data_IF_278312231018
#
_entry.id   IF_278312231018
#
_cell.length_a   1.000
_cell.length_b   1.000
_cell.length_c   1.000
_cell.angle_alpha   90.00
_cell.angle_beta   90.00
_cell.angle_gamma   90.00
#
_symmetry.space_group_name_H-M   'P 1'
#
loop_
_entity.id
_entity.type
_entity.pdbx_description
1 polymer ?
#
# COMPACT_ATOMS: atom_id res chain seq x y z
N UNK A 1 -15.01 14.90 -22.64
CA UNK A 1 -13.58 15.54 -23.12
C UNK A 1 -12.54 14.81 -23.54
N UNK A 2 -12.07 14.83 -25.20
CA UNK A 2 -11.18 14.29 -25.33
C UNK A 2 -9.70 14.58 -25.46
N UNK A 3 -8.94 13.46 -24.32
CA UNK A 3 -7.72 14.00 -24.02
C UNK A 3 -7.00 13.40 -24.96
N UNK A 4 -6.06 14.27 -26.01
CA UNK A 4 -5.68 13.61 -27.04
C UNK A 4 -4.02 12.71 -26.50
N UNK A 5 -3.36 11.62 -26.88
CA UNK A 5 -2.94 10.54 -26.65
C UNK A 5 -1.72 10.71 -27.60
N UNK A 6 -0.39 11.02 -27.15
CA UNK A 6 0.65 11.01 -27.57
C UNK A 6 1.27 9.30 -27.40
N UNK A 7 0.75 8.37 -28.44
CA UNK A 7 1.61 7.44 -28.36
C UNK A 7 2.33 6.80 -29.43
N UNK A 8 3.75 6.85 -29.98
CA UNK A 8 4.44 5.55 -29.60
C UNK A 8 6.12 6.45 -29.04
N UNK A 9 6.44 5.74 -28.25
CA UNK A 9 8.55 5.83 -28.25
C UNK A 9 8.73 4.92 -27.88
N UNK A 10 9.40 3.70 -29.00
CA UNK A 10 9.83 2.74 -28.85
C UNK A 10 10.82 2.76 -30.01
N UNK A 11 12.32 2.49 -29.40
CA UNK A 11 13.55 2.57 -30.12
C UNK A 11 14.19 4.03 -30.70
N UNK A 12 13.90 5.47 -30.54
CA UNK A 12 14.29 6.19 -31.13
C UNK A 12 15.67 6.65 -30.05
N UNK A 13 16.95 6.18 -30.23
CA UNK A 13 18.53 6.40 -29.90
C UNK A 13 18.93 8.11 -30.76
N UNK A 14 18.17 8.26 -31.12
CA UNK A 14 18.18 9.82 -31.79
C UNK A 14 17.83 11.34 -30.89
N UNK A 15 19.03 11.64 -30.07
CA UNK A 15 18.51 12.98 -29.50
C UNK A 15 17.62 14.12 -30.01
N UNK A 16 18.16 14.38 -31.38
CA UNK A 16 17.50 15.45 -31.84
C UNK A 16 15.96 15.45 -32.02
N UNK A 17 15.94 14.44 -32.60
CA UNK A 17 14.39 13.67 -33.03
C UNK A 17 13.46 14.42 -31.32
N UNK A 18 14.26 13.41 -30.38
CA UNK A 18 13.44 13.89 -29.17
C UNK A 18 13.09 15.21 -28.85
N UNK A 19 14.07 16.03 -29.17
CA UNK A 19 13.99 17.45 -28.98
C UNK A 19 12.86 17.84 -29.57
N UNK A 20 12.73 17.75 -31.09
CA UNK A 20 11.94 18.28 -32.01
C UNK A 20 10.44 18.11 -31.50
N UNK A 21 10.11 16.25 -31.15
CA UNK A 21 9.09 16.11 -30.58
C UNK A 21 8.30 16.30 -29.84
N UNK A 22 9.39 17.10 -28.52
CA UNK A 22 8.92 17.75 -27.19
C UNK A 22 8.48 18.93 -27.59
N UNK A 23 8.76 19.71 -28.38
CA UNK A 23 8.65 21.06 -28.66
C UNK A 23 7.47 21.02 -29.50
N UNK A 24 7.15 19.72 -30.04
CA UNK A 24 5.81 19.70 -30.89
C UNK A 24 4.64 19.42 -30.16
N UNK A 25 4.93 18.64 -28.70
CA UNK A 25 3.10 18.21 -27.69
C UNK A 25 3.33 19.75 -27.34
N UNK A 26 4.12 20.05 -27.21
CA UNK A 26 3.28 21.96 -26.56
C UNK A 26 2.45 22.50 -27.68
N UNK A 27 2.44 22.56 -28.70
CA UNK A 27 1.79 23.13 -29.35
C UNK A 27 0.26 22.75 -30.50
N UNK A 28 -0.54 21.85 -29.91
CA UNK A 28 -1.63 21.16 -30.59
C UNK A 28 -2.67 20.87 -30.21
N UNK A 29 -4.08 21.61 -30.85
CA UNK A 29 -5.11 21.26 -30.27
C UNK A 29 -6.05 20.26 -31.38
N UNK A 30 -4.95 20.10 -32.66
CA UNK A 30 -5.20 19.50 -33.82
C UNK A 30 -4.16 18.44 -34.70
N UNK A 31 -4.27 17.26 -34.20
CA UNK A 31 -2.98 16.67 -34.79
C UNK A 31 -3.80 15.55 -35.99
N UNK A 32 -3.35 16.07 -36.54
CA UNK A 32 -3.25 15.48 -38.10
C UNK A 32 -1.93 15.40 -38.75
N UNK A 33 -0.29 15.49 -38.30
CA UNK A 33 0.16 15.53 -38.86
C UNK A 33 0.80 15.04 -40.18
N UNK A 34 1.19 15.15 -41.38
CA UNK A 34 1.59 14.34 -42.77
C UNK A 34 3.38 13.49 -42.63
N UNK A 35 3.40 14.29 -41.63
CA UNK A 35 5.06 14.04 -41.72
C UNK A 35 5.25 12.75 -40.70
N UNK A 36 4.34 11.91 -39.97
CA UNK A 36 4.99 11.01 -38.89
C UNK A 36 3.64 9.74 -39.16
N UNK A 37 3.52 9.82 -40.82
CA UNK A 37 2.68 8.83 -41.27
C UNK A 37 3.11 7.24 -40.76
N UNK A 38 3.87 7.15 -40.64
CA UNK A 38 4.50 5.51 -40.07
C UNK A 38 4.53 5.29 -38.92
N UNK A 39 4.78 6.18 -37.91
CA UNK A 39 4.38 5.98 -36.56
C UNK A 39 3.21 6.16 -36.10
N UNK A 40 2.19 6.85 -37.07
CA UNK A 40 0.72 6.79 -37.05
C UNK A 40 0.20 5.62 -37.42
N UNK A 41 0.62 5.03 -38.61
CA UNK A 41 -0.17 3.55 -38.79
C UNK A 41 0.96 2.21 -38.07
N UNK A 42 1.97 2.94 -37.24
CA UNK A 42 2.50 1.91 -36.31
C UNK A 42 1.77 1.47 -35.24
N UNK A 43 1.12 3.09 -34.68
CA UNK A 43 0.62 3.05 -33.13
C UNK A 43 -1.14 2.70 -33.60
N UNK A 44 -2.03 3.04 -35.06
CA UNK A 44 -2.96 2.25 -35.49
C UNK A 44 -3.15 0.82 -35.41
N UNK A 45 -1.80 0.19 -36.13
CA UNK A 45 -1.42 -1.09 -36.25
C UNK A 45 -1.61 -1.65 -35.07
N UNK A 46 -0.94 -1.02 -34.30
CA UNK A 46 -0.92 -1.64 -32.52
C UNK A 46 -2.12 -1.36 -31.77
N UNK A 47 -3.07 -0.92 -32.25
CA UNK A 47 -4.03 -0.22 -31.77
C UNK A 47 -5.04 -1.73 -32.27
N UNK A 48 -5.07 -2.45 -33.02
CA UNK A 48 -5.55 -3.60 -33.97
C UNK A 48 -5.85 -4.39 -32.17
N UNK A 49 -7.02 -5.53 -32.28
CA UNK A 49 -7.15 -6.47 -31.36
C UNK A 49 -6.06 -7.24 -31.72
N UNK A 50 -5.17 -7.76 -30.34
CA UNK A 50 -4.65 -8.65 -30.57
C UNK A 50 -4.77 -9.80 -29.70
N UNK A 51 -4.32 -11.14 -29.32
CA UNK A 51 -4.11 -12.12 -28.33
C UNK A 51 -3.59 -11.87 -27.33
N UNK A 52 -2.50 -11.16 -27.24
CA UNK A 52 -1.66 -10.40 -26.08
C UNK A 52 -1.43 -9.17 -26.04
N UNK A 53 -1.13 -9.05 -24.44
CA UNK A 53 -0.80 -7.82 -24.05
C UNK A 53 0.25 -7.14 -24.34
N UNK A 54 0.64 -5.92 -24.92
CA UNK A 54 1.81 -5.70 -25.12
C UNK A 54 2.93 -5.24 -23.88
N UNK A 55 4.33 -5.59 -24.50
CA UNK A 55 5.25 -5.25 -22.71
C UNK A 55 5.34 -3.71 -23.35
N UNK A 56 4.90 -3.10 -21.67
CA UNK A 56 4.96 -1.64 -21.21
C UNK A 56 6.02 -1.05 -20.93
N UNK A 57 7.04 -1.67 -20.66
CA UNK A 57 8.16 -1.54 -19.98
C UNK A 57 8.93 -0.24 -20.33
N UNK A 58 9.05 -0.12 -21.57
CA UNK A 58 10.12 0.34 -22.51
C UNK A 58 9.15 2.06 -22.76
N UNK A 59 7.62 1.99 -22.37
CA UNK A 59 7.08 3.08 -22.78
C UNK A 59 7.33 4.37 -22.13
N UNK A 60 7.47 5.22 -23.02
CA UNK A 60 7.89 6.72 -22.15
C UNK A 60 6.38 7.21 -21.40
N UNK A 61 4.70 7.02 -22.13
CA UNK A 61 3.61 7.42 -21.65
C UNK A 61 3.21 5.98 -20.93
N UNK A 62 3.83 5.17 -20.70
CA UNK A 62 2.80 3.82 -19.89
C UNK A 62 1.70 3.81 -19.68
N UNK A 63 1.08 4.81 -18.79
CA UNK A 63 0.19 5.34 -17.81
C UNK A 63 -1.13 5.22 -18.82
N UNK A 64 -1.09 6.60 -20.07
CA UNK A 64 -1.71 6.47 -20.86
C UNK A 64 -2.11 5.20 -22.08
N UNK A 65 -1.09 5.47 -21.88
CA UNK A 65 -0.97 3.78 -23.04
C UNK A 65 -1.33 2.64 -22.63
N UNK A 66 -1.35 2.33 -21.46
CA UNK A 66 -2.23 1.17 -20.94
C UNK A 66 -4.11 1.69 -20.99
N UNK A 67 -4.09 2.58 -20.19
CA UNK A 67 -5.32 3.10 -20.56
C UNK A 67 -6.33 3.12 -22.17
N UNK A 68 -5.62 3.39 -22.54
CA UNK A 68 -5.94 3.37 -24.37
C UNK A 68 -6.10 1.56 -24.81
N UNK A 69 -4.77 0.36 -24.42
CA UNK A 69 -5.34 -0.59 -24.56
C UNK A 69 -6.72 -0.87 -23.40
N UNK A 70 -6.95 -0.84 -22.73
CA UNK A 70 -7.54 -1.52 -21.80
C UNK A 70 -9.71 -0.88 -22.37
N UNK A 71 -9.62 0.10 -22.35
CA UNK A 71 -10.51 0.32 -22.80
C UNK A 71 -11.09 0.02 -24.56
N UNK A 72 -10.12 -0.30 -25.48
CA UNK A 72 -9.98 -1.03 -26.40
C UNK A 72 -10.20 -2.77 -26.26
N UNK A 73 -9.92 -2.73 -25.33
CA UNK A 73 -10.22 -4.92 -24.92
C UNK A 73 -11.46 -4.61 -24.56
N UNK A 74 -12.08 -3.85 -23.61
CA UNK A 74 -13.11 -3.47 -23.16
C UNK A 74 -14.28 -3.71 -24.45
N UNK A 75 -14.06 -2.88 -25.27
CA UNK A 75 -15.01 -2.51 -26.72
C UNK A 75 -14.72 -3.77 -27.12
N UNK A 76 -13.95 -4.44 -27.47
CA UNK A 76 -13.50 -5.83 -28.34
C UNK A 76 -14.11 -7.21 -27.90
N UNK A 77 -14.43 -6.76 -26.46
CA UNK A 77 -15.23 -7.58 -25.70
C UNK A 77 -14.20 -8.71 -25.14
N UNK A 78 -13.00 -8.61 -25.13
CA UNK A 78 -11.90 -9.56 -25.00
C UNK A 78 -11.45 -9.65 -23.30
N UNK A 79 -12.27 -10.34 -22.66
CA UNK A 79 -12.07 -10.66 -21.37
C UNK A 79 -10.55 -11.15 -20.97
N UNK A 80 -9.26 -12.30 -21.74
CA UNK A 80 -8.36 -12.42 -21.27
C UNK A 80 -7.14 -11.19 -20.88
N UNK A 81 -7.40 -10.09 -22.31
CA UNK A 81 -6.42 -8.94 -21.99
C UNK A 81 -7.04 -8.09 -20.83
N UNK A 82 -8.31 -7.53 -21.03
CA UNK A 82 -9.01 -7.08 -20.19
C UNK A 82 -8.07 -7.24 -17.96
N UNK A 83 -8.51 -8.75 -18.53
CA UNK A 83 -8.04 -9.20 -16.97
C UNK A 83 -6.38 -9.30 -16.82
N UNK A 84 -5.69 -9.87 -17.72
CA UNK A 84 -4.10 -9.84 -18.03
C UNK A 84 -3.72 -8.06 -17.73
N UNK A 85 -4.23 -6.99 -18.40
CA UNK A 85 -3.79 -5.73 -17.75
C UNK A 85 -4.31 -5.37 -16.51
N UNK A 86 -5.51 -5.91 -15.98
CA UNK A 86 -5.46 -5.40 -14.93
C UNK A 86 -4.86 -6.14 -13.79
N UNK A 87 -4.21 -7.32 -13.92
CA UNK A 87 -3.37 -7.99 -12.90
C UNK A 87 -2.05 -7.57 -13.45
N UNK A 88 -1.46 -7.13 -14.28
CA UNK A 88 0.29 -6.70 -14.29
C UNK A 88 0.11 -4.77 -14.31
N UNK A 89 -1.10 -4.41 -13.99
CA UNK A 89 -1.04 -2.66 -14.24
C UNK A 89 -2.39 -2.21 -13.47
N UNK A 90 -2.72 -2.76 -12.73
CA UNK A 90 -3.83 -2.44 -11.77
C UNK A 90 -4.11 -0.85 -11.43
N UNK A 91 -2.72 -0.48 -11.08
CA UNK A 91 -2.62 0.92 -10.90
C UNK A 91 -2.75 2.23 -11.84
N UNK A 92 -2.99 1.62 -13.40
CA UNK A 92 -3.38 2.35 -14.07
C UNK A 92 -4.50 2.23 -15.00
N UNK A 93 -4.89 1.50 -14.69
CA UNK A 93 -6.61 1.30 -15.31
C UNK A 93 -7.48 1.39 -14.35
N UNK A 94 -8.75 1.98 -15.26
CA UNK A 94 -9.42 3.15 -14.65
C UNK A 94 -11.08 2.08 -14.31
N UNK A 95 -10.77 0.79 -13.56
CA UNK A 95 -11.56 -0.13 -13.76
C UNK A 95 -13.41 0.76 -13.36
N UNK A 96 -12.85 1.44 -11.98
CA UNK A 96 -14.49 1.80 -11.43
C UNK A 96 -15.12 2.92 -12.58
N UNK A 97 -14.23 3.67 -12.93
CA UNK A 97 -14.78 4.62 -14.31
C UNK A 97 -15.76 3.73 -15.20
N UNK A 98 -15.23 2.65 -15.47
CA UNK A 98 -15.65 1.77 -17.11
C UNK A 98 -15.99 0.32 -16.45
N UNK A 99 -16.43 0.15 -15.08
CA UNK A 99 -17.45 -0.97 -14.64
C UNK A 99 -18.41 -1.36 -15.61
N UNK A 100 -19.31 -0.68 -16.08
CA UNK A 100 -20.23 -1.12 -17.17
C UNK A 100 -20.14 -1.87 -18.63
N UNK A 101 -18.73 -1.21 -18.82
CA UNK A 101 -18.19 -1.94 -19.62
C UNK A 101 -17.36 -3.38 -18.99
N UNK A 102 -16.77 -3.11 -18.45
CA UNK A 102 -16.22 -4.51 -17.56
C UNK A 102 -17.13 -5.73 -17.69
N UNK A 103 -18.46 -4.85 -16.57
CA UNK A 103 -19.73 -6.03 -16.54
C UNK A 103 -20.24 -6.98 -18.15
N UNK A 104 -20.16 -6.18 -19.16
CA UNK A 104 -20.91 -6.27 -20.63
C UNK A 104 -19.88 -7.79 -21.08
N UNK A 105 -18.55 -7.09 -20.59
CA UNK A 105 -17.79 -8.12 -21.10
C UNK A 105 -17.55 -9.23 -20.82
N UNK A 106 -17.45 -9.35 -19.43
CA UNK A 106 -17.45 -10.60 -18.83
C UNK A 106 -18.48 -11.58 -18.81
N UNK A 107 -20.29 -10.93 -19.11
CA UNK A 107 -21.14 -11.32 -19.17
C UNK A 107 -21.09 -12.01 -20.70
N UNK A 108 -20.77 -11.28 -22.00
CA UNK A 108 -20.44 -11.78 -23.12
C UNK A 108 -19.58 -12.71 -23.15
N UNK A 109 -18.53 -13.09 -22.64
CA UNK A 109 -17.34 -14.00 -22.00
C UNK A 109 -17.82 -15.02 -21.47
N UNK A 110 -19.47 -15.15 -21.06
CA UNK A 110 -20.03 -15.97 -20.15
C UNK A 110 -18.49 -16.40 -18.56
N UNK A 111 -17.92 -15.47 -17.96
CA UNK A 111 -16.86 -15.55 -17.13
C UNK A 111 -17.80 -16.27 -15.96
N UNK A 112 -17.10 -17.00 -15.54
CA UNK A 112 -17.33 -17.51 -13.64
C UNK A 112 -17.24 -16.74 -12.92
N UNK A 113 -18.22 -16.65 -12.03
CA UNK A 113 -18.59 -15.81 -10.94
C UNK A 113 -17.36 -15.93 -9.71
N UNK A 114 -16.44 -16.70 -9.60
CA UNK A 114 -15.43 -16.78 -9.13
C UNK A 114 -14.22 -16.35 -9.74
N UNK A 115 -14.16 -16.50 -11.07
CA UNK A 115 -13.03 -15.61 -11.80
C UNK A 115 -13.29 -13.89 -11.89
N UNK A 116 -14.28 -13.44 -12.12
CA UNK A 116 -14.93 -12.35 -12.18
C UNK A 116 -14.55 -11.48 -11.05
N UNK A 117 -15.14 -11.87 -9.74
CA UNK A 117 -14.44 -11.39 -8.59
C UNK A 117 -13.50 -11.64 -8.04
N UNK A 118 -12.67 -12.67 -8.21
CA UNK A 118 -11.16 -12.48 -7.78
C UNK A 118 -10.80 -11.20 -8.79
N UNK A 119 -10.74 -11.40 -10.01
CA UNK A 119 -10.26 -10.25 -11.11
C UNK A 119 -10.54 -8.61 -10.27
N UNK A 120 -11.85 -8.89 -9.71
CA UNK A 120 -12.48 -7.00 -9.57
C UNK A 120 -11.72 -7.19 -8.09
N UNK A 121 -11.48 -8.01 -7.14
CA UNK A 121 -10.96 -8.00 -5.75
C UNK A 121 -9.41 -7.75 -5.78
N UNK A 122 -8.67 -8.44 -6.58
CA UNK A 122 -7.12 -8.25 -7.10
C UNK A 122 -6.99 -6.59 -7.18
N UNK A 123 -8.14 -6.08 -8.60
CA UNK A 123 -8.21 -4.89 -8.86
C UNK A 123 -8.75 -4.16 -7.29
N UNK A 124 -9.38 -3.96 -6.55
CA UNK A 124 -9.91 -3.34 -5.32
C UNK A 124 -8.64 -3.17 -4.34
N UNK A 125 -8.04 -3.88 -4.25
CA UNK A 125 -6.64 -4.09 -3.15
C UNK A 125 -5.96 -3.66 -3.87
N UNK A 126 -5.42 -3.50 -5.26
CA UNK A 126 -4.26 -2.52 -5.66
C UNK A 126 -4.42 -1.03 -6.07
N UNK A 127 -5.56 -0.46 -5.76
CA UNK A 127 -6.10 0.47 -6.51
C UNK A 127 -6.28 1.38 -4.91
N UNK A 128 -6.74 0.83 -4.12
CA UNK A 128 -6.50 1.33 -2.60
C UNK A 128 -6.14 0.39 -1.53
N UNK A 129 -4.82 0.31 -1.14
CA UNK A 129 -3.83 -0.54 -0.54
C UNK A 129 -4.94 -0.69 0.88
N UNK A 130 -4.86 0.18 0.93
CA UNK A 130 -5.58 0.22 2.75
C UNK A 130 -6.64 0.09 3.08
N UNK A 131 -7.78 0.18 2.39
CA UNK A 131 -9.17 0.53 2.48
C UNK A 131 -9.79 0.30 1.10
N UNK A 132 -11.39 0.10 0.98
CA UNK A 132 -12.03 0.52 0.28
C UNK A 132 -13.14 2.40 0.59
N UNK A 133 -13.24 2.71 -0.32
CA UNK A 133 -13.50 4.02 0.39
C UNK A 133 -15.14 3.57 0.35
N UNK A 134 -16.07 4.26 1.22
CA UNK A 134 -17.68 4.05 0.69
C UNK A 134 -18.36 4.49 -0.19
N UNK A 135 -17.90 5.30 -0.55
CA UNK A 135 -18.16 6.12 -1.73
C UNK A 135 -17.71 4.81 -3.03
N UNK A 136 -16.75 4.50 -3.37
CA UNK A 136 -16.43 3.56 -4.07
C UNK A 136 -17.55 1.92 -4.05
N UNK A 137 -17.86 1.90 -2.48
CA UNK A 137 -18.16 0.68 -2.15
C UNK A 137 -19.67 0.67 -2.50
N UNK A 138 -20.45 1.97 -2.16
CA UNK A 138 -21.67 2.13 -2.75
C UNK A 138 -22.23 2.38 -4.12
N UNK A 139 -20.97 3.15 -4.96
CA UNK A 139 -21.18 3.54 -6.33
C UNK A 139 -21.12 2.38 -7.10
N UNK A 140 -19.70 1.37 -6.77
CA UNK A 140 -19.29 0.60 -7.81
C UNK A 140 -19.70 -0.74 -7.31
N UNK A 141 -18.98 -1.13 -5.85
CA UNK A 141 -18.42 -2.40 -5.78
C UNK A 141 -20.55 -3.16 -5.36
N UNK A 142 -21.58 -2.69 -4.80
CA UNK A 142 -22.68 -3.02 -4.92
C UNK A 142 -23.28 -3.28 -6.43
N UNK A 143 -23.02 -2.28 -7.10
CA UNK A 143 -23.50 -2.96 -9.21
C UNK A 143 -22.99 -3.86 -9.18
N UNK A 144 -21.78 -4.48 -9.14
CA UNK A 144 -20.96 -5.41 -9.06
C UNK A 144 -21.70 -6.27 -8.74
N UNK A 145 -21.68 -6.50 -7.31
CA UNK A 145 -22.03 -8.00 -7.03
C UNK A 145 -24.07 -8.14 -7.03
N UNK A 146 -24.28 -7.19 -7.56
CA UNK A 146 -25.91 -7.22 -7.98
C UNK A 146 -26.03 -7.43 -9.60
N UNK A 147 -24.66 -7.58 -10.54
CA UNK A 147 -24.78 -7.73 -11.25
C UNK A 147 -24.62 -9.41 -11.90
N UNK A 148 -23.48 -9.44 -10.47
CA UNK A 148 -23.45 -11.24 -10.34
C UNK A 148 -23.92 -12.27 -9.47
N UNK A 149 -24.79 -12.05 -9.24
CA UNK A 149 -25.64 -12.59 -7.73
C UNK A 149 -24.83 -12.60 -6.85
N UNK A 150 -23.66 -12.09 -6.19
CA UNK A 150 -22.90 -11.87 -4.81
C UNK A 150 -23.83 -11.99 -3.83
N UNK A 151 -23.52 -13.24 -2.99
CA UNK A 151 -23.59 -12.74 -1.60
C UNK A 151 -23.46 -12.15 -0.63
N UNK A 152 -23.54 -10.87 -0.06
CA UNK A 152 -22.85 -10.15 0.52
C UNK A 152 -23.45 -10.18 1.84
N UNK A 153 -23.22 -10.50 2.57
CA UNK A 153 -23.19 -10.70 3.97
C UNK A 153 -22.79 -9.27 4.52
N UNK A 154 -23.45 -8.50 5.88
CA UNK A 154 -23.67 -7.59 6.51
C UNK A 154 -22.35 -7.76 7.12
N UNK A 155 -21.97 -6.48 7.71
CA UNK A 155 -20.96 -6.31 9.13
C UNK A 155 -20.52 -7.26 9.64
N UNK A 156 -19.54 -7.48 9.92
CA UNK A 156 -19.50 -8.51 10.80
C UNK A 156 -19.29 -7.70 11.95
N UNK A 157 -20.29 -7.22 12.68
CA UNK A 157 -20.78 -6.84 14.19
C UNK A 157 -20.04 -7.08 14.81
N UNK A 158 -19.84 -8.37 15.28
CA UNK A 158 -18.53 -8.63 15.90
C UNK A 158 -16.91 -9.39 15.23
N UNK A 159 -16.33 -7.85 15.51
CA UNK A 159 -14.67 -7.82 14.91
C UNK A 159 -14.03 -9.01 15.42
N UNK A 160 -14.51 -9.87 16.51
CA UNK A 160 -13.77 -10.97 17.44
C UNK A 160 -13.97 -12.33 16.00
N UNK A 161 -14.86 -11.93 15.05
CA UNK A 161 -15.27 -13.49 14.49
C UNK A 161 -13.86 -13.26 13.01
N UNK A 162 -13.51 -12.70 12.64
CA UNK A 162 -12.51 -12.27 11.26
C UNK A 162 -11.09 -12.16 12.46
N UNK A 163 -10.78 -13.43 12.38
CA UNK A 163 -9.04 -13.44 13.10
C UNK A 163 -8.09 -12.60 12.22
N UNK A 164 -7.75 -12.01 13.15
CA UNK A 164 -6.62 -10.77 12.30
C UNK A 164 -5.36 -11.87 11.89
N UNK A 165 -5.07 -11.82 10.32
CA UNK A 165 -3.74 -12.58 9.99
C UNK A 165 -2.92 -10.89 9.75
N UNK A 166 -1.65 -11.62 9.61
CA UNK A 166 0.09 -11.51 9.64
C UNK A 166 0.40 -11.94 8.88
N UNK A 167 1.57 -11.41 8.35
CA UNK A 167 2.65 -11.22 7.56
C UNK A 167 3.10 -12.79 8.17
N UNK A 168 3.72 -14.07 7.11
CA UNK A 168 4.44 -14.64 7.46
C UNK A 168 5.82 -14.17 8.33
N UNK A 169 6.54 -15.22 8.77
CA UNK A 169 7.96 -15.33 9.74
C UNK A 169 9.10 -14.96 8.35
N UNK A 170 8.26 -15.78 7.44
CA UNK A 170 9.48 -16.01 5.95
C UNK A 170 9.25 -14.15 5.45
N UNK A 171 8.06 -14.26 5.57
CA UNK A 171 7.44 -12.67 4.82
C UNK A 171 8.13 -11.47 5.60
N UNK A 172 8.18 -11.62 6.74
CA UNK A 172 8.71 -10.59 7.81
C UNK A 172 10.48 -10.91 7.85
N UNK A 173 11.33 -11.80 7.39
CA UNK A 173 12.54 -12.10 7.50
C UNK A 173 13.12 -11.66 6.12
N UNK A 174 12.22 -11.86 4.75
CA UNK A 174 12.78 -10.85 3.76
C UNK A 174 12.40 -9.59 3.84
N UNK A 175 11.61 -8.79 3.96
CA UNK A 175 11.19 -7.61 4.62
C UNK A 175 12.44 -6.74 5.35
N UNK A 176 12.88 -7.85 6.46
CA UNK A 176 13.84 -7.08 7.18
C UNK A 176 15.49 -6.84 6.70
N UNK A 177 15.31 -8.24 5.93
CA UNK A 177 16.60 -8.36 4.92
C UNK A 177 16.95 -7.04 4.24
N UNK A 178 15.94 -6.80 3.32
CA UNK A 178 15.65 -5.67 2.19
C UNK A 178 15.45 -4.19 3.05
N UNK A 179 15.49 -4.01 4.42
CA UNK A 179 15.77 -3.13 4.81
C UNK A 179 16.80 -2.93 5.46
N UNK A 180 17.69 -3.91 5.77
CA UNK A 180 19.25 -3.97 5.81
C UNK A 180 19.86 -3.76 4.88
N UNK A 181 19.50 -4.48 3.67
CA UNK A 181 20.50 -4.17 2.51
C UNK A 181 20.52 -2.25 2.26
N UNK A 182 19.36 -1.92 2.23
CA UNK A 182 19.01 -0.89 1.95
C UNK A 182 19.69 0.51 3.16
N UNK A 183 19.82 -0.13 4.07
CA UNK A 183 20.71 0.43 5.26
C UNK A 183 22.13 0.98 4.86
N UNK A 184 22.44 -0.63 4.61
CA UNK A 184 23.67 -0.84 4.31
C UNK A 184 24.45 0.16 3.20
N UNK A 185 23.40 0.03 2.32
CA UNK A 185 23.85 0.78 0.93
C UNK A 185 23.75 2.46 1.26
N UNK A 186 22.67 3.03 2.09
CA UNK A 186 22.76 4.15 2.35
C UNK A 186 24.18 4.61 2.46
N UNK A 187 24.25 5.82 2.09
CA UNK A 187 26.22 6.73 2.35
C UNK A 187 25.84 6.99 4.35
N UNK A 188 27.14 6.82 4.95
CA UNK A 188 26.86 6.86 6.13
C UNK A 188 26.02 8.31 5.88
N UNK A 189 25.42 8.51 7.21
CA UNK A 189 24.32 9.48 7.00
C UNK A 189 22.57 9.43 7.39
N UNK A 190 22.53 8.60 7.12
CA UNK A 190 20.71 8.42 7.56
C UNK A 190 20.71 7.62 8.64
N UNK A 191 21.27 6.33 8.46
CA UNK A 191 21.41 5.92 10.28
C UNK A 191 22.63 5.35 10.36
N UNK A 192 23.08 5.41 11.40
CA UNK A 192 24.47 4.78 11.94
C UNK A 192 24.84 3.41 11.96
N UNK A 193 25.34 3.00 11.74
CA UNK A 193 25.52 1.27 11.19
C UNK A 193 25.49 0.44 13.10
N UNK A 194 26.30 1.25 14.02
CA UNK A 194 26.49 0.62 14.96
C UNK A 194 24.96 0.95 15.93
N UNK A 195 24.09 1.83 15.32
CA UNK A 195 22.60 2.50 16.58
C UNK A 195 21.42 0.78 15.59
N UNK A 196 21.91 1.23 14.43
CA UNK A 196 21.16 0.08 14.01
C UNK A 196 21.07 -1.23 14.41
N UNK A 197 22.40 -1.70 14.31
CA UNK A 197 23.14 -2.81 14.66
C UNK A 197 22.26 -3.30 16.44
N UNK A 198 22.59 -2.39 17.45
CA UNK A 198 22.15 -2.33 18.79
C UNK A 198 20.91 -2.73 18.72
N UNK A 199 19.84 -2.86 17.93
CA UNK A 199 18.35 -2.60 17.67
C UNK A 199 17.96 -4.13 17.84
N UNK A 200 18.54 -5.49 16.92
CA UNK A 200 18.57 -6.49 17.29
C UNK A 200 19.04 -6.90 18.61
N UNK A 201 20.19 -6.67 19.37
CA UNK A 201 20.63 -7.02 20.52
C UNK A 201 19.41 -6.80 21.97
N UNK A 202 18.73 -5.33 21.71
CA UNK A 202 18.19 -4.79 22.53
C UNK A 202 16.51 -5.60 22.66
N UNK A 203 16.08 -5.68 21.18
CA UNK A 203 15.02 -6.28 21.04
C UNK A 203 15.55 -8.01 21.54
N UNK A 204 16.41 -8.57 21.06
CA UNK A 204 16.64 -10.56 21.92
C UNK A 204 16.70 -10.10 23.24
N UNK A 205 16.91 -8.77 24.15
CA UNK A 205 17.02 -8.74 25.26
C UNK A 205 15.48 -8.63 26.61
N UNK A 206 15.09 -8.08 25.59
CA UNK A 206 13.49 -7.60 25.85
C UNK A 206 12.99 -9.09 25.58
N UNK A 207 12.91 -9.44 24.55
CA UNK A 207 12.05 -10.89 24.06
C UNK A 207 12.65 -12.00 25.59
N UNK A 208 13.72 -12.08 25.35
CA UNK A 208 14.19 -12.95 26.86
C UNK A 208 13.70 -12.56 27.97
N UNK A 209 13.87 -11.34 28.22
CA UNK A 209 13.56 -10.69 29.60
C UNK A 209 12.08 -11.41 30.13
N UNK A 210 10.76 -10.68 29.04
CA UNK A 210 9.80 -10.58 28.76
C UNK A 210 8.92 -12.02 28.58
N UNK A 211 9.65 -13.07 27.52
CA UNK A 211 9.21 -14.03 27.27
C UNK A 211 8.72 -13.97 26.14
N UNK A 212 8.68 -13.00 25.08
CA UNK A 212 7.71 -12.17 23.95
C UNK A 212 8.10 -13.75 22.90
N UNK A 213 6.86 -13.56 22.35
CA UNK A 213 7.26 -14.56 20.98
C UNK A 213 6.15 -13.81 19.52
N UNK A 214 6.65 -13.83 18.87
CA UNK A 214 6.36 -13.56 17.49
C UNK A 214 5.90 -11.72 17.41
N UNK A 215 6.01 -10.83 18.12
CA UNK A 215 5.76 -9.47 18.55
C UNK A 215 4.09 -9.72 19.44
N UNK A 216 3.52 -11.23 19.62
CA UNK A 216 2.15 -10.54 20.75
C UNK A 216 1.93 -10.00 21.77
N UNK A 217 1.08 -9.02 21.42
CA UNK A 217 0.79 -7.87 22.42
C UNK A 217 1.87 -7.13 22.65
N UNK A 218 3.10 -6.96 21.92
CA UNK A 218 4.18 -5.49 21.64
C UNK A 218 3.17 -4.74 20.74
N UNK A 219 3.56 -3.65 21.06
CA UNK A 219 3.62 -2.16 20.92
C UNK A 219 4.97 -1.28 20.40
N UNK A 220 5.33 -1.05 19.39
CA UNK A 220 6.56 -0.25 19.01
C UNK A 220 5.67 0.69 19.21
N UNK A 221 6.18 1.97 19.97
CA UNK A 221 5.87 3.58 19.75
C UNK A 221 6.92 4.20 19.01
N UNK A 222 6.57 5.20 18.21
CA UNK A 222 7.04 6.43 17.41
C UNK A 222 6.74 7.57 18.84
N UNK A 223 7.45 7.78 19.18
CA UNK A 223 7.68 9.09 20.26
C UNK A 223 7.26 10.40 20.10
N UNK A 224 8.11 10.57 19.57
CA UNK A 224 8.03 12.05 19.00
C UNK A 224 7.44 12.41 18.40
N UNK A 225 6.93 11.46 16.92
CA UNK A 225 5.58 11.45 16.53
C UNK A 225 4.44 11.43 17.10
N UNK A 226 4.54 10.80 18.00
CA UNK A 226 3.09 10.72 19.23
C UNK A 226 3.06 12.08 19.62
N UNK A 227 3.94 12.45 20.30
CA UNK A 227 4.10 13.51 20.92
C UNK A 227 4.07 15.20 20.09
N UNK A 228 3.94 14.63 18.82
CA UNK A 228 3.40 15.74 17.69
C UNK A 228 5.23 16.54 18.16
N UNK A 229 6.43 16.51 18.60
CA UNK A 229 8.00 16.83 18.07
C UNK A 229 8.33 16.74 19.72
N UNK A 230 7.39 16.66 20.80
CA UNK A 230 8.07 16.65 22.56
C UNK A 230 7.80 15.20 22.81
N UNK A 231 8.77 14.97 23.37
CA UNK A 231 8.63 14.05 24.42
C UNK A 231 7.30 13.84 25.43
N UNK A 232 6.34 12.79 25.52
CA UNK A 232 4.94 12.80 26.01
C UNK A 232 5.32 12.25 27.52
N UNK A 233 4.38 12.88 28.54
CA UNK A 233 4.48 12.58 29.86
C UNK A 233 3.63 11.46 29.88
N UNK A 234 2.67 11.19 29.47
CA UNK A 234 1.71 10.25 29.71
C UNK A 234 1.41 9.45 28.41
N UNK A 235 1.22 8.19 28.95
CA UNK A 235 1.52 6.86 27.56
C UNK A 235 -0.27 5.82 27.95
N UNK A 236 -0.78 6.42 29.15
CA UNK A 236 -2.19 5.76 29.47
C UNK A 236 -2.92 5.19 28.68
N UNK A 237 -3.30 5.85 27.58
CA UNK A 237 -4.15 5.02 26.33
C UNK A 237 -3.47 4.13 25.75
N UNK A 238 -2.21 4.26 25.62
CA UNK A 238 -1.22 3.13 24.75
C UNK A 238 -0.97 1.56 25.59
N UNK A 239 -1.18 1.96 26.89
CA UNK A 239 -0.78 1.54 28.10
C UNK A 239 -2.00 0.66 28.55
N UNK A 240 -2.98 0.77 28.35
CA UNK A 240 -4.48 0.18 28.24
C UNK A 240 -5.19 -0.69 27.31
N UNK A 241 -4.06 -0.53 26.28
CA UNK A 241 -4.32 -1.64 24.80
C UNK A 241 -3.23 -2.50 25.25
N UNK A 242 -1.91 -2.29 25.33
CA UNK A 242 -0.92 -2.74 24.79
C UNK A 242 -0.18 -3.50 26.47
N UNK A 243 0.00 -4.97 26.59
CA UNK A 243 1.05 -5.34 27.53
C UNK A 243 2.42 -4.77 27.29
N UNK A 244 2.85 -4.87 26.41
CA UNK A 244 4.35 -4.83 26.26
C UNK A 244 4.59 -3.19 25.51
N UNK A 245 4.96 -1.91 26.08
CA UNK A 245 4.82 -0.70 25.48
C UNK A 245 6.18 -0.84 25.41
N UNK A 246 6.80 -0.63 23.98
CA UNK A 246 8.52 -0.20 23.58
C UNK A 246 8.40 0.83 23.03
N UNK A 247 9.60 2.12 22.88
CA UNK A 247 9.42 3.18 22.65
C UNK A 247 10.81 3.41 21.70
N UNK A 248 10.76 3.91 20.21
CA UNK A 248 11.86 4.46 19.70
C UNK A 248 11.69 6.01 19.84
N UNK A 249 12.49 6.67 20.48
CA UNK A 249 12.66 8.06 20.56
C UNK A 249 14.26 8.79 20.62
N UNK A 250 14.14 10.13 20.86
CA UNK A 250 15.63 10.67 20.29
C UNK A 250 16.45 10.86 21.97
N UNK A 251 17.46 10.99 21.98
CA UNK A 251 17.87 11.62 23.25
C UNK A 251 18.44 12.75 23.54
N UNK A 252 17.26 12.99 24.63
CA UNK A 252 16.81 14.46 25.30
C UNK A 252 17.91 15.04 25.98
N UNK A 253 18.16 16.52 25.73
CA UNK A 253 19.17 17.55 26.03
C UNK A 253 19.47 17.05 27.33
N UNK A 254 20.52 17.42 27.62
CA UNK A 254 21.94 17.20 28.78
C UNK A 254 21.27 17.56 29.97
N UNK A 255 20.01 18.48 30.32
CA UNK A 255 19.46 19.46 31.04
C UNK A 255 18.39 18.50 31.55
N UNK A 256 17.40 18.01 30.67
CA UNK A 256 16.07 16.92 30.99
C UNK A 256 16.66 15.53 31.13
N UNK A 257 17.77 14.97 30.58
CA UNK A 257 18.02 13.90 30.30
C UNK A 257 17.55 12.45 31.19
N UNK A 258 18.42 12.50 32.34
CA UNK A 258 17.99 11.93 33.71
C UNK A 258 16.60 11.30 33.94
N UNK A 259 15.85 12.48 34.04
CA UNK A 259 14.31 12.67 33.91
C UNK A 259 13.41 11.82 32.64
N UNK A 260 13.94 11.97 31.30
CA UNK A 260 13.29 11.33 30.25
C UNK A 260 13.88 10.09 30.43
N UNK A 261 15.11 9.76 30.56
CA UNK A 261 15.17 8.58 30.16
C UNK A 261 14.85 7.66 31.40
N UNK A 262 14.61 7.92 33.01
CA UNK A 262 14.09 7.47 34.13
C UNK A 262 12.54 7.53 33.85
N UNK A 263 11.74 8.26 32.95
CA UNK A 263 10.53 7.89 32.92
C UNK A 263 9.95 6.84 32.04
N UNK A 264 11.22 6.70 30.88
CA UNK A 264 11.32 5.17 29.74
C UNK A 264 11.51 3.78 30.61
N UNK A 265 11.62 4.01 31.54
CA UNK A 265 12.40 2.76 32.72
C UNK A 265 12.98 1.78 31.99
N UNK A 266 14.12 1.68 30.68
CA UNK A 266 14.32 0.76 30.06
C UNK A 266 14.08 0.20 28.43
N UNK A 267 12.47 1.13 28.77
CA UNK A 267 11.67 0.44 27.70
C UNK A 267 11.90 1.49 26.13
N UNK A 268 12.56 2.19 25.86
CA UNK A 268 12.97 3.19 25.16
C UNK A 268 14.54 2.58 24.14
N UNK A 269 14.60 2.95 23.06
CA UNK A 269 15.88 2.79 22.19
C UNK A 269 15.83 4.26 22.05
N UNK A 270 17.35 4.99 22.69
CA UNK A 270 16.99 6.57 21.77
C UNK A 270 18.32 6.36 20.70
N UNK A 271 17.70 7.45 19.53
CA UNK A 271 18.15 7.64 18.67
C UNK A 271 18.69 8.90 18.01
N UNK A 272 20.08 9.34 17.44
CA UNK A 272 20.57 10.26 17.42
C UNK A 272 20.05 11.36 16.27
N UNK A 273 19.44 10.73 14.98
CA UNK A 273 19.07 11.73 13.83
C UNK A 273 17.53 11.68 13.31
N UNK A 274 16.91 12.34 12.85
CA UNK A 274 15.79 12.57 12.76
C UNK A 274 15.31 12.15 11.56
N UNK A 275 15.95 11.30 10.97
CA UNK A 275 15.30 10.28 9.79
C UNK A 275 15.69 9.14 10.14
N UNK A 276 16.79 8.93 10.97
CA UNK A 276 17.00 7.67 11.25
C UNK A 276 15.81 6.83 12.28
N UNK A 277 14.95 7.55 13.06
CA UNK A 277 14.08 6.83 13.82
C UNK A 277 13.14 5.71 13.06
N UNK A 278 12.86 5.98 11.59
CA UNK A 278 11.67 5.42 11.01
C UNK A 278 12.33 4.25 10.70
N UNK A 279 13.82 3.95 10.38
CA UNK A 279 14.32 2.83 9.66
C UNK A 279 14.39 1.80 10.86
N UNK A 280 14.55 2.41 12.47
CA UNK A 280 14.84 1.38 13.84
C UNK A 280 13.62 1.18 14.04
N UNK A 281 12.33 2.14 13.95
CA UNK A 281 10.73 2.14 14.38
C UNK A 281 10.92 0.65 13.75
N UNK A 282 10.62 0.67 12.66
CA UNK A 282 10.28 -0.54 11.32
C UNK A 282 11.65 -2.09 12.14
N UNK A 283 12.79 -1.57 11.95
CA UNK A 283 13.12 -3.17 12.64
C UNK A 283 13.19 -2.94 13.35
N UNK A 284 12.77 -2.78 14.61
CA UNK A 284 12.51 -3.24 15.87
C UNK A 284 10.90 -4.09 15.68
N UNK A 285 10.21 -3.20 15.31
CA UNK A 285 8.68 -4.22 15.18
C UNK A 285 8.80 -5.59 14.46
N UNK A 286 9.68 -5.62 13.43
CA UNK A 286 10.19 -7.25 12.80
C UNK A 286 10.87 -7.81 13.38
N UNK A 287 11.55 -7.03 14.22
CA UNK A 287 12.47 -7.96 15.30
C UNK A 287 12.10 -8.61 16.61
N UNK A 288 10.93 -7.79 16.73
CA UNK A 288 9.92 -8.76 17.72
C UNK A 288 8.96 -9.72 17.05
N UNK A 289 8.67 -9.31 16.02
CA UNK A 289 8.27 -10.09 14.77
C UNK A 289 7.09 -9.79 13.98
N UNK A 290 6.08 -10.69 13.55
CA UNK A 290 5.14 -10.30 12.34
C UNK A 290 3.51 -9.77 13.09
N UNK A 291 3.23 -9.92 14.30
CA UNK A 291 2.38 -9.86 15.21
C UNK A 291 2.75 -8.13 16.28
N UNK A 292 3.54 -7.74 15.47
CA UNK A 292 3.58 -6.32 16.65
C UNK A 292 3.27 -5.73 15.70
N UNK A 293 2.74 -4.34 16.97
CA UNK A 293 2.41 -3.10 16.34
C UNK A 293 2.81 -2.03 16.77
N UNK A 294 2.66 -0.88 15.65
CA UNK A 294 3.27 0.47 15.57
C UNK A 294 2.45 1.22 16.34
N UNK A 295 2.54 2.52 16.62
CA UNK A 295 1.76 3.51 16.80
C UNK A 295 2.81 4.76 16.10
N UNK A 296 2.10 5.29 15.29
CA UNK A 296 2.69 6.40 14.57
C UNK A 296 1.70 7.15 13.63
N UNK A 297 2.21 8.32 13.00
CA UNK A 297 1.12 8.82 11.59
C UNK A 297 2.03 8.76 10.54
N UNK A 298 3.26 7.86 10.78
CA UNK A 298 4.28 8.38 9.41
C UNK A 298 3.58 7.13 8.09
N UNK A 299 3.44 7.58 6.85
CA UNK A 299 2.95 6.49 5.50
C UNK A 299 4.36 6.42 5.46
N UNK A 300 5.65 6.04 5.91
CA UNK A 300 6.68 5.49 5.11
C UNK A 300 6.54 5.59 3.90
N UNK A 301 5.49 6.15 3.24
CA UNK A 301 5.61 6.36 1.70
C UNK A 301 7.27 6.33 0.83
N UNK A 302 8.24 7.03 1.65
CA UNK A 302 9.61 7.66 0.81
C UNK A 302 10.33 6.52 1.13
N UNK A 303 10.54 5.47 2.70
CA UNK A 303 10.97 4.35 3.35
C UNK A 303 11.00 2.99 2.00
N UNK A 304 9.06 3.14 1.94
CA UNK A 304 8.24 2.24 1.30
C UNK A 304 9.11 1.94 -0.12
N UNK A 305 9.21 3.28 -0.80
CA UNK A 305 10.18 3.53 -2.54
C UNK A 305 11.32 3.10 -2.68
N UNK A 306 12.17 3.07 -1.40
CA UNK A 306 13.49 3.22 -1.24
C UNK A 306 13.79 1.52 -0.99
N UNK A 307 13.17 1.01 0.06
CA UNK A 307 13.06 -0.31 0.16
C UNK A 307 12.23 -1.35 -0.98
N UNK A 308 11.21 -1.11 -1.26
CA UNK A 308 10.91 -1.88 -2.09
C UNK A 308 11.23 -1.83 -3.59
N UNK A 309 11.91 -0.76 -4.03
CA UNK A 309 12.52 -0.23 -5.14
C UNK A 309 11.88 -1.01 -6.12
N UNK A 310 10.36 -1.05 -6.17
CA UNK A 310 9.63 -1.51 -7.51
C UNK A 310 9.31 -3.04 -7.43
N UNK A 311 9.60 -3.66 -6.42
CA UNK A 311 9.91 -4.96 -6.30
C UNK A 311 8.12 -5.34 -5.35
N UNK A 312 7.28 -5.91 -6.88
CA UNK A 312 6.09 -6.40 -6.64
C UNK A 312 5.38 -7.11 -5.56
N UNK A 313 6.45 -8.10 -5.07
CA UNK A 313 6.46 -9.21 -4.08
C UNK A 313 6.72 -8.36 -2.67
N UNK A 314 7.62 -7.39 -2.34
CA UNK A 314 8.56 -6.60 -1.14
C UNK A 314 7.43 -5.81 -1.07
N UNK A 315 6.53 -5.15 -1.75
CA UNK A 315 5.86 -3.97 -1.67
C UNK A 315 4.26 -4.50 -1.40
N UNK A 316 4.06 -5.40 -1.68
CA UNK A 316 3.17 -6.31 -1.15
C UNK A 316 3.17 -6.61 0.90
N UNK A 317 4.24 -7.42 1.11
CA UNK A 317 4.59 -7.48 2.04
C UNK A 317 4.94 -6.79 3.14
N UNK A 318 5.09 -5.53 2.52
CA UNK A 318 5.08 -4.10 3.14
C UNK A 318 3.82 -3.23 3.53
N UNK A 319 2.96 -3.33 2.57
CA UNK A 319 1.57 -3.04 2.24
C UNK A 319 1.13 -3.69 3.63
N UNK A 320 1.29 -4.86 3.63
CA UNK A 320 0.53 -6.54 3.71
C UNK A 320 1.13 -5.64 5.79
N UNK A 321 2.17 -5.50 6.13
CA UNK A 321 2.80 -5.52 7.60
C UNK A 321 1.95 -4.08 7.99
N UNK A 322 2.19 -3.15 7.39
CA UNK A 322 2.55 -1.49 7.65
C UNK A 322 1.02 -1.25 7.89
N UNK A 323 0.12 -1.30 7.09
CA UNK A 323 -1.16 -1.22 6.81
C UNK A 323 -2.09 -1.77 8.30
N UNK A 324 -1.80 -2.91 8.82
CA UNK A 324 -2.28 -3.77 9.49
C UNK A 324 -1.61 -3.53 10.99
N UNK A 325 -0.03 -3.43 11.15
CA UNK A 325 0.65 -2.91 12.21
C UNK A 325 0.23 -2.12 12.90
N UNK A 326 -0.19 -0.37 12.00
CA UNK A 326 0.78 0.92 12.34
C UNK A 326 -1.29 1.29 13.10
N UNK A 327 -1.18 1.83 14.07
CA UNK A 327 -1.96 2.37 15.27
C UNK A 327 -2.22 3.98 14.56
N UNK A 328 -2.70 4.81 13.97
CA UNK A 328 -2.57 6.19 13.94
C UNK A 328 -3.41 6.72 15.45
N UNK A 329 -3.13 7.82 15.31
CA UNK A 329 -3.53 8.97 16.75
C UNK A 329 -3.51 10.61 16.39
N UNK A 330 -4.13 10.73 17.23
CA UNK A 330 -4.55 12.36 17.03
C UNK A 330 -4.38 12.58 18.68
N UNK A 331 -4.15 14.03 19.40
CA UNK A 331 -4.03 14.61 20.22
C UNK A 331 -4.15 13.63 21.33
N UNK A 332 -2.82 12.80 21.49
CA UNK A 332 -2.50 11.53 22.10
C UNK A 332 -3.21 10.83 22.67
N UNK A 333 -4.38 10.47 21.51
CA UNK A 333 -5.21 8.81 21.67
C UNK A 333 -5.01 8.31 20.51
N UNK A 334 -4.88 7.19 20.75
CA UNK A 334 -4.34 5.98 19.50
C UNK A 334 -5.84 5.64 19.23
N UNK A 335 -6.19 4.77 17.50
CA UNK A 335 -6.89 4.45 17.41
C UNK A 335 -7.24 2.82 18.25
N UNK A 336 -8.53 2.74 18.56
CA UNK A 336 -9.19 1.61 19.22
C UNK A 336 -7.95 0.33 18.90
N UNK A 337 -7.73 -0.67 19.01
CA UNK A 337 -7.16 -1.98 19.34
C UNK A 337 -7.62 -2.94 18.33
N UNK A 338 -7.20 -3.20 17.21
CA UNK A 338 -8.01 -4.01 16.09
C UNK A 338 -7.45 -5.31 16.03
N UNK A 339 -8.96 -6.04 16.22
CA UNK A 339 -8.86 -7.57 15.44
C UNK A 339 -8.81 -7.96 14.16
N UNK A 340 -9.07 -6.91 13.62
CA UNK A 340 -9.33 -7.55 11.98
C UNK A 340 -8.17 -6.76 11.06
N UNK A 341 -7.95 -7.29 10.06
CA UNK A 341 -7.06 -6.37 8.85
C UNK A 341 -7.93 -5.35 7.84
N UNK A 342 -7.16 -3.95 7.76
CA UNK A 342 -7.70 -3.07 6.87
C UNK A 342 -7.97 -3.27 5.89
N UNK A 343 -7.70 -4.14 4.91
CA UNK A 343 -7.19 -4.05 3.29
C UNK A 343 -8.15 -5.05 2.94
N UNK A 344 -8.31 -5.25 1.87
CA UNK A 344 -9.31 -6.67 0.90
C UNK A 344 -8.34 -7.59 0.92
N UNK A 345 -8.97 -8.24 1.78
CA UNK A 345 -8.05 -9.66 1.68
C UNK A 345 -8.92 -11.45 1.20
N UNK A 346 -8.65 -12.46 0.46
CA UNK A 346 -9.45 -13.72 0.77
C UNK A 346 -8.92 -14.59 1.60
N UNK A 347 -9.97 -14.59 2.40
CA UNK A 347 -9.69 -15.62 3.62
C UNK A 347 -10.79 -16.91 3.60
N UNK A 348 -10.21 -17.84 3.46
CA UNK A 348 -10.87 -19.38 3.75
C UNK A 348 -11.61 -19.54 2.60
N UNK A 349 -11.29 -18.98 1.28
CA UNK A 349 -11.84 -18.50 -0.03
C UNK A 349 -12.55 -17.77 -0.13
N UNK A 350 -13.52 -16.68 0.87
CA UNK A 350 -14.44 -15.81 0.94
C UNK A 350 -13.12 -14.25 1.04
N UNK A 351 -13.81 -13.23 -0.02
CA UNK A 351 -13.03 -11.96 0.32
C UNK A 351 -14.00 -11.07 1.41
N UNK A 352 -13.08 -10.38 2.16
CA UNK A 352 -13.40 -9.63 3.25
C UNK A 352 -12.93 -8.53 2.43
N UNK A 353 -13.78 -6.92 2.75
CA UNK A 353 -13.64 -5.77 2.54
C UNK A 353 -13.86 -4.84 3.37
N UNK A 354 -12.73 -4.36 4.24
CA UNK A 354 -12.72 -3.51 4.93
C UNK A 354 -13.24 -1.95 4.45
N UNK A 355 -14.50 -1.41 4.46
CA UNK A 355 -14.69 0.06 4.21
C UNK A 355 -14.99 0.99 4.59
N UNK A 356 -14.26 1.81 4.71
CA UNK A 356 -14.04 3.39 5.65
C UNK A 356 -14.76 4.66 4.72
N UNK A 357 -15.68 5.52 5.88
CA UNK A 357 -15.72 6.54 5.39
C UNK A 357 -14.83 7.90 5.81
N UNK A 358 -13.94 7.83 4.97
CA UNK A 358 -12.62 9.12 5.24
C UNK A 358 -14.01 10.65 4.88
N UNK A 359 -14.76 10.85 6.21
CA UNK A 359 -14.70 12.18 6.64
C UNK A 359 -13.99 12.55 7.53
N UNK A 360 -12.53 13.22 7.02
CA UNK A 360 -11.38 13.75 7.65
C UNK A 360 -11.29 14.78 8.63
N UNK A 361 -12.74 14.62 9.56
CA UNK A 361 -13.16 15.69 10.29
C UNK A 361 -13.30 15.07 11.82
N UNK A 362 -14.24 14.01 11.88
CA UNK A 362 -14.82 13.27 12.95
C UNK A 362 -14.05 12.92 14.07
N UNK A 363 -14.93 13.53 15.36
CA UNK A 363 -14.18 13.07 16.36
C UNK A 363 -14.29 11.94 16.59
N UNK A 364 -15.17 11.15 16.31
CA UNK A 364 -14.80 9.13 16.02
C UNK A 364 -14.09 8.91 15.14
N UNK A 365 -12.81 8.21 15.66
CA UNK A 365 -11.92 7.40 14.46
C UNK A 365 -12.68 6.85 14.01
N UNK A 366 -13.28 7.09 12.60
CA UNK A 366 -13.21 6.73 11.46
C UNK A 366 -14.70 5.36 11.97
N UNK A 367 -15.77 5.40 11.02
CA UNK A 367 -16.76 4.56 10.90
C UNK A 367 -16.26 3.11 10.04
N UNK A 368 -15.75 2.29 10.13
CA UNK A 368 -15.27 1.04 9.72
C UNK A 368 -16.41 -0.12 9.40
N UNK A 369 -16.81 -0.69 7.86
CA UNK A 369 -17.92 -1.92 8.25
C UNK A 369 -17.21 -2.97 7.73
N UNK A 370 -16.48 -4.07 7.96
CA UNK A 370 -16.22 -5.04 7.32
C UNK A 370 -17.51 -6.27 6.70
N UNK A 371 -17.09 -5.92 4.99
CA UNK A 371 -18.22 -6.53 4.59
C UNK A 371 -17.59 -8.16 3.97
N UNK A 372 -18.45 -9.42 4.38
CA UNK A 372 -17.97 -10.62 3.48
C UNK A 372 -18.89 -11.01 2.60
N UNK A 373 -18.01 -11.26 1.33
CA UNK A 373 -18.56 -11.59 0.52
C UNK A 373 -18.47 -13.20 -0.12
N UNK A 374 -19.14 -13.96 -0.32
CA UNK A 374 -19.64 -15.38 -0.64
C UNK A 374 -19.35 -15.52 -2.27
N UNK A 375 -18.71 -16.06 -2.52
CA UNK A 375 -17.94 -16.16 -4.23
C UNK A 375 -19.10 -17.54 -4.40
#
# INVERSE_FOLDING_TARGET
MIRYIAIVFHSINDEKLRKSLCDLASKVDKCKIPTFKAEQELFFASMQPSENVPNFAKCMHKADLIVCYFRRELEAKNWKNVRDLIALHPKFVPLYEHVDEFLKVAKNQKVSKEEFLDVFMLYAQANNPYFVEEDDFNKVMKKVFKSYNVTVSDTVTDMNTVKKTYISVKEASLLKKAIDEYVHKSKEGFVKSKEYEKVAVRVREWKKARKLKDGKNVVVVDSLNFGVGRDPVEWNDISNQFQHVLFATRYPPSSVRDKVIKRYDGNALFCDKLSADDLIILRMALEFGPQTSLVTNDQYRDHRRAVCNLDPILEKIWDDFLIDAVYRHKDNCIEPRRNYNLRVRKINDRWHIPVLNFEGSSEKMRNLNIYRIDT
#
